data_IF_353759978059
#
_entry.id   IF_353759978059
#
_cell.length_a   1.000
_cell.length_b   1.000
_cell.length_c   1.000
_cell.angle_alpha   90.00
_cell.angle_beta   90.00
_cell.angle_gamma   90.00
#
_symmetry.space_group_name_H-M   'P 1'
#
loop_
_entity.id
_entity.type
_entity.pdbx_description
1 polymer ?
#
# COMPACT_ATOMS: atom_id res chain seq x y z
N UNK A 1 0.97 15.46 4.58
CA UNK A 1 -0.59 14.72 4.99
C UNK A 1 -0.22 13.26 4.57
N UNK A 2 -1.05 12.71 5.14
CA UNK A 2 -1.45 11.12 4.54
C UNK A 2 -1.76 10.84 2.76
N UNK A 3 -0.90 10.16 2.28
CA UNK A 3 -1.04 9.62 0.82
C UNK A 3 -1.62 8.21 0.52
N UNK A 4 -2.35 7.98 -0.81
CA UNK A 4 -2.40 6.90 -1.09
C UNK A 4 -1.72 6.37 -2.43
N UNK A 5 -1.45 5.33 -2.55
CA UNK A 5 -0.70 4.69 -3.44
C UNK A 5 -1.30 3.78 -4.02
N UNK A 6 -1.95 4.00 -5.65
CA UNK A 6 -2.53 3.01 -6.20
C UNK A 6 -1.37 2.16 -6.70
N UNK A 7 -1.61 0.40 -6.65
CA UNK A 7 -0.80 -0.51 -6.98
C UNK A 7 -1.19 -0.93 -8.91
N UNK A 8 0.00 -1.36 -9.85
CA UNK A 8 -0.64 -1.53 -10.47
C UNK A 8 0.51 -2.59 -11.35
N UNK A 9 0.77 -4.10 -11.87
CA UNK A 9 1.37 -4.71 -12.63
C UNK A 9 1.12 -4.31 -13.84
N UNK A 10 2.34 -4.33 -14.49
CA UNK A 10 3.04 -3.78 -15.62
C UNK A 10 3.65 -5.03 -16.72
N UNK A 11 2.95 -5.69 -17.04
CA UNK A 11 3.60 -7.09 -17.60
C UNK A 11 4.35 -6.97 -18.79
N UNK A 12 4.38 -5.80 -19.26
CA UNK A 12 5.55 -5.39 -20.69
C UNK A 12 5.49 -3.90 -20.73
N UNK A 13 6.58 -3.45 -20.97
CA UNK A 13 7.16 -1.87 -21.63
C UNK A 13 5.92 -1.88 -22.49
N UNK A 14 5.19 -0.89 -22.54
CA UNK A 14 4.19 -0.08 -22.78
C UNK A 14 2.39 -0.78 -22.91
N UNK A 15 2.64 -1.59 -21.98
CA UNK A 15 1.15 -2.37 -21.87
C UNK A 15 0.24 -1.75 -20.84
N UNK A 16 -1.07 -1.81 -20.51
CA UNK A 16 -2.05 -1.44 -20.33
C UNK A 16 -1.46 -2.16 -18.70
N UNK A 17 -1.75 -1.33 -17.51
CA UNK A 17 -1.57 -1.75 -16.36
C UNK A 17 -2.25 -2.35 -16.05
N UNK A 18 -2.78 -3.22 -15.29
CA UNK A 18 -3.22 -4.40 -14.34
C UNK A 18 -3.56 -4.20 -12.81
N UNK A 19 -4.80 -3.34 -12.62
CA UNK A 19 -4.75 -3.61 -10.26
C UNK A 19 -4.42 -4.28 -9.73
N UNK A 20 -3.13 -4.29 -8.92
CA UNK A 20 -2.86 -5.47 -8.35
C UNK A 20 -4.31 -6.04 -7.12
N UNK A 21 -5.01 -5.23 -7.27
CA UNK A 21 -6.07 -5.75 -6.09
C UNK A 21 -6.97 -6.61 -6.65
N UNK A 22 -7.42 -6.63 -7.99
CA UNK A 22 -7.88 -7.72 -9.05
C UNK A 22 -7.49 -9.30 -8.81
N UNK A 23 -6.16 -9.42 -8.52
CA UNK A 23 -6.06 -10.61 -7.78
C UNK A 23 -6.41 -11.90 -7.06
N UNK A 24 -6.92 -10.33 -6.04
CA UNK A 24 -7.51 -11.20 -4.77
C UNK A 24 -9.31 -11.51 -4.69
N UNK A 25 -9.48 -10.63 -6.24
CA UNK A 25 -11.30 -10.56 -6.15
C UNK A 25 -12.26 -11.88 -5.81
N UNK A 26 -11.37 -12.63 -5.54
CA UNK A 26 -11.88 -13.73 -5.23
C UNK A 26 -12.39 -14.17 -3.70
N UNK A 27 -11.74 -13.25 -3.03
CA UNK A 27 -11.61 -13.28 -1.67
C UNK A 27 -12.63 -12.25 -1.21
N UNK A 28 -13.65 -12.64 -0.79
CA UNK A 28 -15.10 -11.45 -0.07
C UNK A 28 -14.56 -10.62 0.91
N UNK A 29 -13.73 -11.25 2.18
CA UNK A 29 -13.11 -10.77 2.63
C UNK A 29 -11.82 -10.41 3.41
N UNK A 30 -11.20 -9.40 3.09
CA UNK A 30 -10.14 -9.29 2.97
C UNK A 30 -9.53 -8.69 3.96
N UNK A 31 -10.41 -8.74 5.33
CA UNK A 31 -9.67 -8.10 6.86
C UNK A 31 -8.60 -9.41 6.92
N UNK A 32 -9.04 -10.24 6.89
CA UNK A 32 -7.92 -11.53 7.54
C UNK A 32 -6.56 -11.83 6.48
N UNK A 33 -6.68 -10.98 4.93
CA UNK A 33 -5.27 -10.99 4.68
C UNK A 33 -4.06 -10.35 5.12
N UNK A 34 -3.18 -11.06 5.39
CA UNK A 34 -1.89 -10.34 6.01
C UNK A 34 -0.82 -9.41 5.05
N UNK A 35 -1.47 -8.56 5.64
CA UNK A 35 -0.23 -7.17 4.80
C UNK A 35 1.31 -7.39 5.49
N UNK A 36 2.16 -7.13 4.65
CA UNK A 36 3.70 -7.17 4.85
C UNK A 36 4.20 -6.26 5.75
N UNK A 37 4.88 -5.77 6.78
CA UNK A 37 5.14 -5.10 7.56
C UNK A 37 5.38 -3.80 6.79
N UNK A 38 5.37 -2.71 7.30
CA UNK A 38 5.32 -1.40 6.79
C UNK A 38 6.84 -0.87 6.47
N UNK A 39 7.28 -0.56 5.87
CA UNK A 39 8.72 0.31 5.47
C UNK A 39 9.21 1.71 6.21
N UNK A 40 9.66 2.00 6.69
CA UNK A 40 10.05 3.47 6.95
C UNK A 40 11.05 3.98 6.04
N UNK A 41 10.99 5.04 5.47
CA UNK A 41 11.86 5.92 4.80
C UNK A 41 12.13 7.50 4.81
N UNK A 42 13.13 7.88 4.84
CA UNK A 42 12.83 9.27 4.75
C UNK A 42 11.81 10.13 4.77
N UNK A 43 11.29 10.47 6.13
CA UNK A 43 10.28 11.29 6.45
C UNK A 43 8.94 10.54 6.30
N UNK A 44 8.87 9.42 6.11
CA UNK A 44 7.45 8.49 5.15
C UNK A 44 7.93 7.28 6.15
N UNK A 45 6.53 6.49 6.55
CA UNK A 45 6.37 5.58 6.76
C UNK A 45 5.25 4.98 5.75
N UNK A 46 5.73 3.75 4.78
CA UNK A 46 4.44 3.20 3.48
C UNK A 46 4.38 1.67 4.38
N UNK A 47 3.17 1.46 4.36
CA UNK A 47 2.31 0.23 5.05
C UNK A 47 1.21 -0.12 3.59
N UNK A 48 1.63 -1.25 2.91
CA UNK A 48 0.56 -1.88 2.18
C UNK A 48 -0.78 -2.12 3.05
N UNK A 49 -2.36 -2.08 2.79
CA UNK A 49 -3.16 -2.07 3.05
C UNK A 49 -4.30 -2.18 2.02
N UNK A 50 -5.56 -2.72 3.16
CA UNK A 50 -6.72 -2.69 1.84
C UNK A 50 -7.46 -0.61 2.27
N UNK A 51 -7.95 -0.60 1.06
CA UNK A 51 -9.35 0.30 1.05
C UNK A 51 -10.52 -0.26 1.95
N UNK A 52 -11.62 0.26 1.78
CA UNK A 52 -12.53 0.86 1.87
C UNK A 52 -13.38 -0.30 0.63
N UNK A 53 -12.83 0.19 -0.45
CA UNK A 53 -13.24 -0.25 -1.42
C UNK A 53 -12.26 -1.44 -2.06
N UNK A 54 -11.83 -2.34 -1.06
CA UNK A 54 -11.29 -3.64 -0.74
C UNK A 54 -10.28 -3.48 -1.86
N UNK A 55 -9.42 -2.27 -2.66
CA UNK A 55 -8.49 -2.18 -3.05
C UNK A 55 -7.52 -2.69 -2.63
N UNK A 56 -6.34 -3.00 -2.96
CA UNK A 56 -4.87 -3.10 -2.57
C UNK A 56 -3.22 -1.60 -2.51
N UNK A 57 -2.95 -0.86 -1.57
CA UNK A 57 -2.93 0.17 -1.74
C UNK A 57 -1.88 0.49 -0.49
N UNK A 58 -0.53 1.33 -1.24
CA UNK A 58 0.34 1.49 -0.10
C UNK A 58 -0.08 3.16 0.17
N UNK A 59 -0.14 2.85 1.69
CA UNK A 59 -0.39 4.07 3.05
C UNK A 59 0.74 4.60 3.13
N UNK A 60 0.43 6.50 2.92
CA UNK A 60 2.43 6.88 3.01
C UNK A 60 1.58 7.74 4.08
N UNK A 61 2.45 7.52 5.45
CA UNK A 61 2.31 8.17 6.71
C UNK A 61 3.02 9.21 6.61
N UNK A 62 3.34 10.48 7.42
CA UNK A 62 4.50 11.00 7.51
C UNK A 62 5.15 10.63 8.73
N UNK A 63 6.41 9.94 8.47
CA UNK A 63 6.85 9.25 9.57
C UNK A 63 6.56 10.37 10.89
N UNK A 64 6.88 9.44 12.17
CA UNK A 64 6.48 9.94 13.12
C UNK A 64 8.08 10.72 13.59
N UNK A 65 8.22 12.58 13.59
CA UNK A 65 9.50 13.41 13.62
C UNK A 65 10.22 12.26 15.00
N UNK A 66 11.56 11.92 14.45
CA UNK A 66 12.09 10.81 15.79
C UNK A 66 12.33 12.13 16.68
N UNK A 67 12.23 12.18 17.70
CA UNK A 67 12.28 13.17 19.45
C UNK A 67 13.91 12.81 19.66
N UNK A 68 14.47 13.46 19.06
CA UNK A 68 15.80 13.56 19.03
C UNK A 68 16.20 13.78 20.92
N UNK A 69 16.43 12.50 21.31
CA UNK A 69 17.41 11.96 22.02
C UNK A 69 17.81 12.86 23.01
N UNK A 70 17.32 13.50 23.97
CA UNK A 70 17.93 14.95 24.52
C UNK A 70 19.11 14.31 25.66
#
# INVERSE_FOLDING_TARGET
>A
GRQWWDLWLVPARNAAGIRVSRILDDIWDKRTAYVCAGHGTDGWLAAPCYTGDNDFSVRLDPAPVSAATR
#
